data_IF_481788373175
#
_entry.id   IF_481788373175
#
_cell.length_a   1.000
_cell.length_b   1.000
_cell.length_c   1.000
_cell.angle_alpha   90.00
_cell.angle_beta   90.00
_cell.angle_gamma   90.00
#
_symmetry.space_group_name_H-M   'P 1'
#
loop_
_entity.id
_entity.type
_entity.pdbx_description
1 polymer ?
#
# COMPACT_ATOMS: atom_id res chain seq x y z
N UNK A 1 31.96 41.34 19.29
CA UNK A 1 30.81 42.03 18.62
C UNK A 1 30.07 40.60 18.20
N UNK A 2 29.15 40.07 19.31
CA UNK A 2 27.90 40.53 19.75
C UNK A 2 26.93 41.02 19.17
N UNK A 3 26.01 39.62 18.80
CA UNK A 3 24.78 40.04 18.60
C UNK A 3 24.02 39.17 18.68
N UNK A 4 23.21 38.01 19.78
CA UNK A 4 21.86 38.30 20.29
C UNK A 4 21.07 37.78 19.14
N UNK A 5 20.69 36.41 19.47
CA UNK A 5 19.23 35.95 20.17
C UNK A 5 18.10 36.57 19.55
N UNK A 6 17.30 35.49 19.51
CA UNK A 6 15.58 35.91 19.46
C UNK A 6 14.74 34.26 19.68
N UNK A 7 14.96 33.80 20.65
CA UNK A 7 14.53 32.67 21.28
C UNK A 7 12.32 32.81 20.37
N UNK A 8 11.82 32.05 20.23
CA UNK A 8 10.36 32.16 20.25
C UNK A 8 9.69 31.28 20.55
N UNK A 9 9.50 31.41 22.05
CA UNK A 9 8.58 30.67 23.07
C UNK A 9 7.04 30.40 22.53
N UNK A 10 6.01 29.92 21.91
CA UNK A 10 4.41 30.34 22.28
C UNK A 10 3.94 28.83 21.38
N UNK A 11 2.84 28.22 22.04
CA UNK A 11 2.39 28.07 23.64
C UNK A 11 1.04 27.41 23.62
N UNK A 12 1.26 27.03 24.72
CA UNK A 12 -0.05 26.08 24.85
C UNK A 12 -1.49 26.43 24.99
N UNK A 13 -1.69 26.15 24.28
CA UNK A 13 -3.23 25.85 24.61
C UNK A 13 -4.72 24.68 24.56
N UNK A 14 -4.61 23.78 25.55
CA UNK A 14 -5.45 23.19 25.95
C UNK A 14 -6.83 23.93 25.99
N UNK A 15 -7.35 23.05 25.12
CA UNK A 15 -9.08 23.57 25.29
C UNK A 15 -9.93 22.21 25.75
N UNK A 16 -10.34 22.03 26.63
CA UNK A 16 -11.51 20.96 27.24
C UNK A 16 -12.70 21.47 27.06
N UNK A 17 -13.46 20.68 26.78
CA UNK A 17 -15.33 20.57 26.85
C UNK A 17 -16.02 20.91 25.84
N UNK A 18 -16.95 20.10 25.17
CA UNK A 18 -18.36 19.91 25.78
C UNK A 18 -19.11 18.42 25.67
N UNK A 19 -19.57 18.09 26.76
CA UNK A 19 -20.25 17.00 27.00
C UNK A 19 -21.66 17.18 25.65
N UNK A 20 -22.14 16.27 24.60
CA UNK A 20 -23.12 16.42 24.06
C UNK A 20 -23.97 15.09 24.32
N UNK A 21 -25.04 15.63 24.34
CA UNK A 21 -26.21 14.38 25.22
C UNK A 21 -26.60 13.78 23.72
N UNK A 22 -26.70 12.06 24.19
CA UNK A 22 -27.92 11.42 23.90
C UNK A 22 -29.07 11.73 22.96
N UNK A 23 -29.08 11.08 21.85
CA UNK A 23 -30.56 10.85 21.07
C UNK A 23 -30.68 9.54 20.33
N UNK A 24 -31.41 8.80 21.16
CA UNK A 24 -32.21 7.88 20.90
C UNK A 24 -32.89 7.84 19.47
N UNK A 25 -32.83 7.11 18.30
CA UNK A 25 -33.59 6.82 17.56
C UNK A 25 -33.62 5.29 16.92
N UNK A 26 -34.63 4.60 18.33
CA UNK A 26 -35.14 3.13 17.63
C UNK A 26 -35.18 3.01 16.19
N UNK A 27 -34.90 2.80 15.37
CA UNK A 27 -34.90 2.57 13.94
C UNK A 27 -35.99 0.66 13.80
N UNK A 28 -37.22 1.23 13.62
CA UNK A 28 -37.42 -0.24 13.53
C UNK A 28 -37.29 -1.30 13.08
N UNK A 29 -37.14 -2.65 13.13
CA UNK A 29 -36.88 -3.70 12.25
C UNK A 29 -38.14 -4.09 11.58
N UNK A 30 -38.00 -3.50 10.30
CA UNK A 30 -38.79 -3.69 9.17
C UNK A 30 -38.46 -5.54 8.86
N UNK A 31 -39.30 -6.48 9.96
CA UNK A 31 -39.08 -8.02 9.50
C UNK A 31 -39.53 -7.83 7.83
N UNK A 32 -38.61 -7.70 6.86
CA UNK A 32 -38.94 -9.05 5.60
C UNK A 32 -38.72 -9.95 5.93
N UNK A 33 -39.22 -11.06 6.34
CA UNK A 33 -39.88 -12.24 5.81
C UNK A 33 -39.53 -12.74 4.62
N UNK A 34 -38.19 -13.04 4.30
CA UNK A 34 -38.05 -13.49 2.79
C UNK A 34 -38.55 -14.92 2.75
N UNK A 35 -39.39 -15.65 2.24
CA UNK A 35 -39.62 -16.80 2.18
C UNK A 35 -38.45 -17.76 1.34
N UNK A 36 -38.04 -18.71 2.15
CA UNK A 36 -37.20 -19.35 1.84
C UNK A 36 -37.39 -20.28 0.61
N UNK A 37 -36.68 -19.92 -0.43
CA UNK A 37 -36.78 -20.54 -1.90
C UNK A 37 -37.22 -22.51 -1.50
N UNK A 38 -38.52 -23.38 -2.02
CA UNK A 38 -38.38 -24.81 -2.11
C UNK A 38 -37.30 -25.08 -2.60
N UNK A 39 -36.69 -26.68 -1.57
CA UNK A 39 -35.68 -27.25 -1.95
C UNK A 39 -35.80 -27.87 -3.62
N UNK A 40 -35.38 -27.01 -4.57
CA UNK A 40 -35.43 -27.55 -6.15
C UNK A 40 -33.64 -27.98 -5.99
N UNK A 41 -34.32 -29.45 -6.65
CA UNK A 41 -33.10 -30.62 -6.37
C UNK A 41 -31.57 -29.72 -7.21
N UNK A 42 -30.80 -29.82 -6.57
CA UNK A 42 -29.35 -29.80 -6.95
C UNK A 42 -29.21 -30.39 -8.20
N UNK A 43 -29.21 -29.55 -9.85
CA UNK A 43 -28.99 -30.42 -11.02
C UNK A 43 -27.44 -30.65 -10.83
N UNK A 44 -26.61 -32.03 -11.30
CA UNK A 44 -25.27 -32.41 -10.89
C UNK A 44 -24.57 -31.16 -11.47
N UNK A 45 -23.26 -30.41 -11.03
CA UNK A 45 -22.31 -29.92 -11.38
C UNK A 45 -22.33 -30.44 -12.87
N UNK A 46 -22.50 -29.45 -13.74
CA UNK A 46 -21.71 -30.42 -14.51
C UNK A 46 -20.29 -29.59 -14.33
N UNK A 47 -18.65 -30.34 -14.26
CA UNK A 47 -17.97 -30.02 -13.98
C UNK A 47 -17.42 -28.60 -14.61
N UNK A 48 -17.20 -27.64 -13.72
CA UNK A 48 -16.92 -26.17 -13.83
C UNK A 48 -15.20 -26.25 -14.67
N UNK A 49 -15.13 -26.37 -15.54
CA UNK A 49 -13.74 -26.00 -16.26
C UNK A 49 -13.35 -24.48 -14.86
N UNK A 50 -12.17 -24.76 -14.30
CA UNK A 50 -11.70 -22.81 -13.98
C UNK A 50 -11.82 -22.20 -15.09
N UNK A 51 -12.87 -21.18 -14.44
CA UNK A 51 -12.86 -19.75 -15.64
C UNK A 51 -11.70 -19.17 -15.43
N UNK A 52 -10.66 -18.93 -16.39
CA UNK A 52 -9.24 -18.30 -16.54
C UNK A 52 -9.39 -16.72 -16.16
N UNK A 53 -10.70 -16.32 -15.22
CA UNK A 53 -10.20 -15.45 -14.27
C UNK A 53 -9.61 -15.86 -13.03
N UNK A 54 -9.39 -17.03 -12.44
CA UNK A 54 -8.95 -17.62 -11.49
C UNK A 54 -7.61 -17.72 -11.57
N UNK A 55 -6.63 -17.86 -12.94
CA UNK A 55 -5.63 -18.04 -12.95
C UNK A 55 -5.15 -16.49 -12.86
N UNK A 56 -5.73 -15.74 -13.39
CA UNK A 56 -4.94 -14.57 -13.50
C UNK A 56 -5.41 -13.40 -12.13
N UNK A 57 -6.62 -13.71 -11.31
CA UNK A 57 -6.94 -13.49 -9.93
C UNK A 57 -5.34 -14.26 -8.85
N UNK A 58 -5.45 -15.05 -9.09
CA UNK A 58 -4.21 -16.06 -8.31
C UNK A 58 -2.62 -15.51 -8.31
N UNK A 59 -2.28 -14.91 -9.76
CA UNK A 59 -1.36 -14.30 -10.18
C UNK A 59 -1.37 -13.07 -9.61
N UNK A 60 -2.37 -11.68 -9.52
CA UNK A 60 -2.25 -10.91 -8.87
C UNK A 60 -2.69 -10.96 -7.49
N UNK A 61 -2.70 -12.05 -6.58
CA UNK A 61 -3.22 -12.21 -5.35
C UNK A 61 -1.41 -12.45 -5.12
N UNK A 62 -0.86 -13.24 -5.69
CA UNK A 62 0.26 -14.05 -5.29
C UNK A 62 1.78 -12.69 -5.47
N UNK A 63 1.12 -11.66 -7.00
CA UNK A 63 2.20 -10.31 -7.03
C UNK A 63 1.81 -9.30 -5.38
N UNK A 64 0.53 -9.32 -4.90
CA UNK A 64 0.04 -8.19 -4.14
C UNK A 64 0.60 -9.00 -2.34
N UNK A 65 0.92 -10.02 -2.41
CA UNK A 65 1.39 -11.14 -0.96
C UNK A 65 2.45 -10.62 -0.97
N UNK A 66 3.51 -10.78 -2.04
CA UNK A 66 4.99 -10.51 -1.92
C UNK A 66 4.97 -9.13 -1.80
N UNK A 67 4.25 -8.08 -2.58
CA UNK A 67 4.88 -6.91 -2.33
C UNK A 67 4.42 -6.00 -0.78
N UNK A 68 3.20 -6.94 0.17
CA UNK A 68 3.08 -6.99 1.45
C UNK A 68 4.24 -6.90 1.87
N UNK A 69 5.09 -8.45 1.86
CA UNK A 69 6.04 -8.96 3.07
C UNK A 69 7.20 -7.60 2.55
N UNK A 70 7.62 -6.89 1.49
CA UNK A 70 8.02 -5.98 1.00
C UNK A 70 8.07 -4.80 1.82
N UNK A 71 6.67 -4.47 1.65
CA UNK A 71 6.78 -3.33 2.97
C UNK A 71 6.91 -3.83 4.24
N UNK A 72 6.30 -4.85 4.63
CA UNK A 72 6.77 -5.54 6.31
C UNK A 72 8.40 -5.23 6.32
N UNK A 73 9.47 -5.78 5.17
CA UNK A 73 10.67 -5.72 5.30
C UNK A 73 11.25 -4.37 5.61
N UNK A 74 10.72 -3.17 4.91
CA UNK A 74 10.90 -2.08 4.38
C UNK A 74 10.59 -1.54 5.95
N UNK A 75 9.58 -1.20 6.45
CA UNK A 75 9.32 -0.56 7.80
C UNK A 75 9.75 -1.24 9.12
N UNK A 76 10.54 -2.58 9.04
CA UNK A 76 11.33 -3.02 10.14
C UNK A 76 12.78 -2.96 9.94
N UNK A 77 13.03 -2.12 8.84
CA UNK A 77 14.34 -1.77 8.10
C UNK A 77 15.31 -3.06 7.57
N UNK A 78 14.51 -3.95 7.39
CA UNK A 78 15.10 -5.71 6.58
C UNK A 78 15.46 -5.23 5.28
N UNK A 79 16.60 -4.57 4.69
CA UNK A 79 16.83 -3.87 3.14
C UNK A 79 17.27 -5.41 2.64
N UNK A 80 17.88 -5.79 3.46
CA UNK A 80 18.17 -6.76 2.63
C UNK A 80 16.89 -8.23 1.89
N UNK A 81 16.47 -8.19 3.18
CA UNK A 81 15.31 -8.95 2.65
C UNK A 81 14.46 -8.44 1.44
N UNK A 82 13.92 -6.85 1.56
CA UNK A 82 13.48 -5.95 0.69
C UNK A 82 13.86 -6.68 -0.60
N UNK A 83 14.86 -6.81 -0.95
CA UNK A 83 15.64 -6.47 -2.12
C UNK A 83 15.69 -8.21 -2.57
N UNK A 84 15.68 -8.88 -1.55
CA UNK A 84 15.63 -10.74 -2.07
C UNK A 84 14.01 -10.98 -2.71
N UNK A 85 12.88 -10.51 -2.10
CA UNK A 85 11.35 -10.36 -2.19
C UNK A 85 11.66 -9.46 -3.72
N UNK A 86 12.22 -8.20 -4.47
CA UNK A 86 12.06 -7.61 -5.12
C UNK A 86 12.67 -8.67 -6.22
N UNK A 87 13.51 -8.92 -6.10
CA UNK A 87 14.32 -9.95 -7.12
C UNK A 87 13.52 -11.35 -7.47
N UNK A 88 13.06 -12.04 -6.38
CA UNK A 88 11.93 -12.71 -6.70
C UNK A 88 10.79 -12.25 -7.58
N UNK A 89 9.98 -11.30 -7.33
CA UNK A 89 9.44 -10.81 -8.25
C UNK A 89 9.37 -10.96 -9.40
N UNK A 90 10.79 -10.18 -9.40
CA UNK A 90 11.14 -10.25 -11.18
C UNK A 90 11.44 -11.37 -11.71
N UNK A 91 12.12 -12.76 -10.94
CA UNK A 91 12.19 -13.96 -11.04
C UNK A 91 10.66 -14.37 -11.35
N UNK A 92 9.32 -14.22 -10.77
CA UNK A 92 8.61 -14.88 -11.07
C UNK A 92 7.69 -14.18 -12.41
N UNK A 93 7.68 -12.71 -11.90
CA UNK A 93 7.05 -12.06 -13.43
C UNK A 93 7.76 -10.84 -14.12
N UNK A 94 9.05 -11.15 -14.03
CA UNK A 94 9.63 -10.36 -15.47
C UNK A 94 9.00 -9.75 -16.21
N UNK A 95 8.19 -10.15 -17.43
CA UNK A 95 7.70 -9.74 -18.58
C UNK A 95 7.06 -8.20 -18.33
N UNK A 96 6.60 -8.02 -19.43
CA UNK A 96 5.50 -7.18 -19.69
C UNK A 96 4.34 -6.90 -18.76
N UNK A 97 4.48 -7.31 -17.18
CA UNK A 97 3.69 -6.84 -16.41
C UNK A 97 3.59 -5.24 -15.76
N UNK A 98 1.99 -4.89 -15.37
CA UNK A 98 1.38 -4.16 -15.11
C UNK A 98 2.16 -3.64 -13.47
N UNK A 99 2.69 -4.26 -13.00
CA UNK A 99 3.27 -4.35 -11.62
C UNK A 99 5.35 -3.76 -11.68
N UNK A 100 5.23 -4.19 -13.02
CA UNK A 100 7.21 -3.20 -13.48
C UNK A 100 7.23 -2.13 -12.61
N UNK A 101 6.24 -0.79 -12.52
CA UNK A 101 6.64 0.10 -12.01
C UNK A 101 6.42 0.66 -10.48
N UNK A 102 5.75 -0.91 -9.79
CA UNK A 102 5.67 -0.77 -8.47
C UNK A 102 7.01 -1.67 -7.95
N UNK A 103 7.53 -2.56 -8.79
CA UNK A 103 8.95 -2.92 -8.35
C UNK A 103 9.75 -1.76 -8.48
N UNK A 104 10.14 -1.19 -9.19
CA UNK A 104 10.97 -0.21 -9.81
C UNK A 104 11.08 1.11 -8.27
N UNK A 105 10.13 1.52 -8.57
CA UNK A 105 9.46 1.93 -7.01
C UNK A 105 10.08 1.53 -5.62
N UNK A 106 9.75 0.37 -5.25
CA UNK A 106 9.88 -0.03 -3.89
C UNK A 106 11.47 0.05 -4.51
N UNK A 107 12.28 -0.81 -5.34
CA UNK A 107 13.47 -0.62 -5.62
C UNK A 107 14.46 0.98 -5.13
N UNK A 108 13.78 1.71 -5.81
CA UNK A 108 14.53 3.06 -5.43
C UNK A 108 13.88 3.25 -3.67
N UNK A 109 13.32 3.23 -3.34
CA UNK A 109 12.67 3.38 -1.83
C UNK A 109 14.31 2.23 -0.78
N UNK A 110 14.17 0.99 -1.38
CA UNK A 110 15.39 0.59 -0.65
C UNK A 110 16.48 1.03 -0.59
N UNK A 111 16.79 1.66 -2.59
CA UNK A 111 18.35 1.89 -1.95
C UNK A 111 18.37 3.31 -1.78
N UNK A 112 17.50 4.36 -1.36
CA UNK A 112 17.86 5.12 -0.61
C UNK A 112 17.53 5.02 0.51
N UNK A 113 17.09 4.04 1.02
CA UNK A 113 16.96 3.91 2.73
C UNK A 113 17.85 3.55 3.13
N UNK A 114 18.47 1.99 2.63
CA UNK A 114 19.66 1.51 2.91
C UNK A 114 20.92 2.05 2.87
N UNK A 115 21.15 2.58 1.28
CA UNK A 115 22.64 3.53 0.87
C UNK A 115 22.49 4.62 0.10
N UNK A 116 22.14 5.86 0.99
CA UNK A 116 22.00 6.94 0.51
C UNK A 116 23.29 7.41 -0.17
N UNK A 117 23.41 7.27 -1.70
CA UNK A 117 24.34 7.94 -2.34
C UNK A 117 23.21 9.04 -2.97
N UNK A 118 24.45 9.80 -3.85
CA UNK A 118 24.10 10.21 -5.59
C UNK A 118 23.23 9.59 -6.59
N UNK A 119 23.60 9.08 -6.70
CA UNK A 119 23.49 8.04 -7.59
C UNK A 119 21.59 7.58 -7.36
N UNK A 120 21.72 6.85 -5.90
CA UNK A 120 20.14 6.67 -5.69
C UNK A 120 19.26 7.31 -5.30
N UNK A 121 19.83 8.89 -5.00
CA UNK A 121 18.94 10.13 -5.08
C UNK A 121 18.68 10.68 -6.55
N UNK A 122 19.46 10.51 -7.42
CA UNK A 122 19.43 10.83 -8.79
C UNK A 122 18.42 9.66 -9.54
N UNK A 123 18.61 8.54 -9.21
CA UNK A 123 17.58 7.36 -9.52
C UNK A 123 16.24 7.47 -8.85
N UNK A 124 15.82 8.31 -7.65
CA UNK A 124 14.77 8.49 -7.05
C UNK A 124 14.07 9.72 -7.66
N UNK A 125 14.75 10.71 -8.04
CA UNK A 125 14.71 11.83 -8.81
C UNK A 125 14.01 11.38 -10.40
N UNK A 126 14.57 11.03 -11.15
CA UNK A 126 14.58 10.57 -12.55
C UNK A 126 12.89 9.52 -12.36
N UNK A 127 12.76 8.52 -11.24
CA UNK A 127 11.55 7.93 -10.86
C UNK A 127 10.24 9.26 -10.44
N UNK A 128 10.75 9.89 -9.96
CA UNK A 128 9.64 11.01 -9.89
C UNK A 128 9.01 11.74 -10.97
N UNK A 129 10.21 12.06 -11.31
CA UNK A 129 9.77 12.72 -12.75
C UNK A 129 9.55 12.21 -13.80
N UNK A 130 9.12 11.26 -13.83
CA UNK A 130 8.90 10.03 -15.08
C UNK A 130 7.95 9.51 -14.79
N UNK A 131 7.38 9.20 -13.72
CA UNK A 131 6.39 8.14 -13.19
C UNK A 131 5.18 8.84 -12.89
N UNK A 132 4.91 10.09 -13.57
CA UNK A 132 3.48 10.85 -12.88
C UNK A 132 2.30 10.10 -12.56
N UNK A 133 1.91 9.10 -12.88
CA UNK A 133 0.87 8.42 -12.48
C UNK A 133 0.82 7.40 -11.26
N UNK A 134 2.29 7.14 -10.72
CA UNK A 134 2.33 6.10 -10.10
C UNK A 134 2.25 6.45 -8.45
N UNK A 135 1.90 5.47 -8.01
CA UNK A 135 0.61 5.50 -6.59
C UNK A 135 2.38 5.88 -5.60
N UNK A 136 3.27 4.86 -5.95
CA UNK A 136 4.67 5.15 -5.03
C UNK A 136 5.45 6.53 -5.52
N UNK A 137 4.93 7.24 -6.21
CA UNK A 137 5.64 8.55 -6.51
C UNK A 137 6.50 9.32 -4.95
N UNK A 138 5.13 9.26 -4.74
CA UNK A 138 5.38 10.32 -3.25
C UNK A 138 6.37 9.68 -1.78
N UNK A 139 6.00 8.28 -2.03
CA UNK A 139 6.71 7.18 -1.13
C UNK A 139 8.40 7.58 -1.72
N UNK A 140 9.00 7.24 -2.64
CA UNK A 140 10.00 7.20 -3.70
C UNK A 140 10.39 9.11 -2.78
N UNK A 141 9.70 9.52 -3.21
CA UNK A 141 10.36 11.54 -3.04
C UNK A 141 10.76 11.20 -1.76
N UNK A 142 10.26 11.47 -0.53
CA UNK A 142 10.01 11.01 0.57
C UNK A 142 11.26 10.71 1.49
N UNK A 143 11.76 9.35 0.77
CA UNK A 143 12.94 8.04 0.87
C UNK A 143 13.73 8.62 0.11
N UNK A 144 14.17 9.11 -1.08
CA UNK A 144 14.88 10.26 -1.36
C UNK A 144 15.45 11.66 -1.73
N UNK A 145 14.40 12.27 -1.62
CA UNK A 145 14.74 14.19 -1.68
C UNK A 145 14.36 14.34 -0.52
N UNK A 146 14.79 13.77 0.90
CA UNK A 146 14.20 14.47 2.34
C UNK A 146 14.90 15.97 2.34
#
# INVERSE_FOLDING_TARGET
MTGLRTRVLGGVALAALCIGSVGNLLAEPKDTSKAAPPPGRIAPTRHLEPHPLSSARARIDAQRRLFTRVEQAITGNDFPEARRLLDLHAAEFGGADAWKDWRTGYQRVVDCLDRPTDESRAAGQRFVDEQRGSRLRRRVRRACLP
#
